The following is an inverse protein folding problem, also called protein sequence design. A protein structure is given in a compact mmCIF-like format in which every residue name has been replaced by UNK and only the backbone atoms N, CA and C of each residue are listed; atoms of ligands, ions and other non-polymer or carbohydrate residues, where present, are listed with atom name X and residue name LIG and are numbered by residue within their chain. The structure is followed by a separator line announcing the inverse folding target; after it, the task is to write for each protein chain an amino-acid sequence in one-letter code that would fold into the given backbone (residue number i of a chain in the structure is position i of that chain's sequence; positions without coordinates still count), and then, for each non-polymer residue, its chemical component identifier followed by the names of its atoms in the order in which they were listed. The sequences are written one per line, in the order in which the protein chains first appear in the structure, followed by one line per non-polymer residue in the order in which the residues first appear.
data_IF_287916438564
#
_entry.id   IF_287916438564
#
_cell.length_a   1.000
_cell.length_b   1.000
_cell.length_c   1.000
_cell.angle_alpha   90.00
_cell.angle_beta   90.00
_cell.angle_gamma   90.00
#
_symmetry.space_group_name_H-M   'P 1'
#
loop_
_entity.id
_entity.type
_entity.pdbx_description
1 polymer ?
#
# COMPACT_ATOMS: atom_id res chain seq x y z
N UNK A 1 6.95 11.24 12.85
CA UNK A 1 7.03 12.18 11.71
C UNK A 1 7.35 11.67 10.79
N UNK A 2 7.46 12.48 9.37
CA UNK A 2 7.79 12.19 8.02
C UNK A 2 8.53 10.64 8.33
N UNK A 3 10.25 11.56 8.52
CA UNK A 3 11.61 11.32 8.38
C UNK A 3 11.41 9.43 9.29
N UNK A 4 10.84 9.34 10.37
CA UNK A 4 10.47 7.93 10.84
C UNK A 4 9.80 6.65 10.04
N UNK A 5 9.37 7.02 9.34
CA UNK A 5 8.25 6.20 8.36
C UNK A 5 8.69 5.82 7.10
N UNK A 6 9.67 6.51 6.39
CA UNK A 6 10.24 6.30 5.12
C UNK A 6 11.54 6.71 5.16
N UNK A 7 12.54 5.91 4.18
CA UNK A 7 13.55 6.03 3.80
C UNK A 7 14.25 7.64 3.70
N UNK A 8 15.30 8.18 3.96
CA UNK A 8 15.48 9.49 3.58
C UNK A 8 16.25 9.99 1.75
N UNK A 9 16.45 8.54 1.28
CA UNK A 9 17.21 8.66 -0.19
C UNK A 9 16.17 8.01 -0.97
N UNK A 10 15.96 8.34 -2.13
CA UNK A 10 15.11 7.42 -3.24
C UNK A 10 16.04 8.45 -4.40
N UNK A 11 16.61 7.72 -5.05
CA UNK A 11 17.31 7.89 -6.80
C UNK A 11 16.03 8.53 -7.44
N UNK A 12 16.73 9.58 -8.36
CA UNK A 12 15.17 10.64 -9.11
C UNK A 12 15.04 9.21 -10.24
N UNK A 13 13.83 8.93 -10.49
CA UNK A 13 13.59 7.97 -11.87
C UNK A 13 13.97 6.17 -11.35
N UNK A 14 14.47 6.01 -10.17
CA UNK A 14 13.91 4.89 -9.80
C UNK A 14 12.61 3.95 -10.32
N UNK A 15 12.49 2.56 -10.69
CA UNK A 15 11.42 2.38 -11.02
C UNK A 15 11.46 0.90 -10.27
N UNK A 16 9.98 0.42 -9.71
CA UNK A 16 10.02 -0.27 -9.22
C UNK A 16 9.74 -1.89 -10.38
N UNK A 17 10.69 -3.03 -10.28
CA UNK A 17 10.84 -4.19 -11.33
C UNK A 17 10.63 -5.97 -10.53
N UNK A 18 9.33 -5.44 -10.82
CA UNK A 18 8.39 -7.17 -10.31
C UNK A 18 8.56 -7.87 -11.41
N UNK A 19 9.27 -7.99 -12.39
CA UNK A 19 9.41 -8.98 -13.48
C UNK A 19 10.00 -10.39 -13.08
N UNK A 20 9.49 -11.54 -13.21
CA UNK A 20 9.54 -12.43 -12.81
C UNK A 20 8.80 -13.20 -11.33
N UNK A 21 8.73 -12.25 -10.61
CA UNK A 21 7.40 -12.30 -9.38
C UNK A 21 6.56 -12.71 -9.32
N UNK A 22 5.65 -13.77 -8.88
CA UNK A 22 4.15 -13.99 -8.69
C UNK A 22 3.99 -13.55 -7.36
N UNK A 23 2.14 -12.88 -7.67
CA UNK A 23 1.86 -12.27 -6.38
C UNK A 23 1.19 -13.14 -5.64
N UNK A 24 1.52 -12.70 -4.45
CA UNK A 24 0.87 -13.72 -3.29
C UNK A 24 -0.49 -13.70 -2.97
N UNK A 25 -1.06 -12.70 -3.63
CA UNK A 25 -2.32 -12.74 -3.43
C UNK A 25 -3.22 -11.16 -4.97
N UNK A 26 -4.14 -11.95 -5.49
CA UNK A 26 -4.86 -10.82 -7.15
C UNK A 26 -5.83 -10.78 -6.36
N UNK A 27 -6.84 -9.81 -6.90
CA UNK A 27 -8.34 -9.44 -6.23
C UNK A 27 -8.63 -8.17 -6.64
N UNK A 28 -9.75 -7.91 -6.47
CA UNK A 28 -10.60 -6.42 -6.95
C UNK A 28 -11.09 -6.12 -5.47
N UNK A 29 -11.06 -5.03 -4.87
CA UNK A 29 -11.82 -4.08 -4.55
C UNK A 29 -13.22 -4.21 -4.67
N UNK A 30 -14.32 -3.76 -3.73
CA UNK A 30 -15.35 -3.16 -3.97
C UNK A 30 -15.66 -1.74 -3.91
N UNK A 31 -16.49 -1.25 -4.31
CA UNK A 31 -16.88 0.08 -4.03
C UNK A 31 -17.44 0.26 -2.92
N UNK A 32 -16.87 1.79 -2.42
CA UNK A 32 -17.70 1.82 -0.80
C UNK A 32 -16.43 2.52 0.28
N UNK A 33 -16.79 2.75 1.23
CA UNK A 33 -15.82 3.69 2.40
C UNK A 33 -15.46 2.66 3.71
N UNK A 34 -15.80 1.52 3.88
CA UNK A 34 -15.87 0.74 4.68
C UNK A 34 -14.56 -0.78 4.57
N UNK A 35 -14.10 -1.09 5.56
CA UNK A 35 -13.04 -1.93 5.68
C UNK A 35 -13.18 -3.60 4.88
N UNK A 36 -11.78 -3.75 4.32
CA UNK A 36 -12.18 -4.31 3.08
C UNK A 36 -10.62 -5.91 4.01
N UNK A 37 -11.10 -6.84 3.87
CA UNK A 37 -10.43 -7.70 3.77
C UNK A 37 -9.43 -8.78 2.65
N UNK A 38 -8.12 -9.10 2.55
CA UNK A 38 -7.24 -9.94 1.80
C UNK A 38 -6.95 -10.76 2.15
N UNK A 39 -7.31 -11.82 2.04
CA UNK A 39 -6.71 -13.32 2.57
C UNK A 39 -6.11 -13.96 1.63
N UNK A 40 -5.05 -14.60 2.39
CA UNK A 40 -4.12 -15.46 1.51
C UNK A 40 -4.51 -16.60 1.99
N UNK A 41 -4.45 -17.56 0.92
CA UNK A 41 -4.92 -19.13 0.92
C UNK A 41 -3.73 -19.75 1.61
N UNK A 42 -2.09 -19.41 2.13
CA UNK A 42 -1.85 -20.15 3.23
C UNK A 42 -1.12 -18.77 3.71
N UNK A 43 -0.61 -18.79 5.12
CA UNK A 43 0.88 -17.66 5.78
C UNK A 43 1.92 -17.70 4.56
N UNK A 44 2.36 -16.54 4.46
CA UNK A 44 3.11 -16.62 3.98
C UNK A 44 4.55 -15.72 4.67
N UNK A 45 5.92 -16.24 4.87
CA UNK A 45 6.41 -15.06 5.35
C UNK A 45 7.44 -13.79 4.64
N UNK A 46 7.18 -12.89 5.31
CA UNK A 46 8.56 -12.00 4.22
C UNK A 46 8.82 -10.77 5.16
N UNK A 47 9.78 -9.47 5.04
CA UNK A 47 9.52 -8.50 5.37
C UNK A 47 9.12 -7.35 4.56
N UNK A 48 8.87 -7.33 3.16
CA UNK A 48 8.67 -6.68 2.35
C UNK A 48 7.09 -6.78 1.49
N UNK A 49 6.44 -5.49 1.58
CA UNK A 49 5.12 -6.10 1.07
C UNK A 49 4.95 -4.46 0.22
N UNK A 50 4.74 -5.50 -1.72
CA UNK A 50 4.32 -4.62 -2.42
C UNK A 50 2.67 -4.36 -2.60
N UNK A 51 2.46 -3.11 -2.72
CA UNK A 51 1.07 -3.32 -3.20
C UNK A 51 1.09 -2.79 -5.00
N UNK A 52 0.37 -3.17 -5.78
CA UNK A 52 -0.05 -3.07 -7.07
C UNK A 52 -1.19 -2.85 -7.23
N UNK A 53 -1.39 -1.46 -7.71
CA UNK A 53 -2.43 -0.99 -7.94
C UNK A 53 -2.41 -1.05 -9.25
N UNK A 54 -3.75 -1.81 -9.89
CA UNK A 54 -3.87 -2.03 -11.51
C UNK A 54 -4.84 -0.60 -11.94
N UNK A 55 -5.73 -0.36 -11.36
CA UNK A 55 -6.82 0.56 -11.58
C UNK A 55 -7.60 0.94 -10.85
N UNK A 56 -8.85 2.07 -10.87
CA UNK A 56 -9.35 2.28 -10.04
C UNK A 56 -10.86 2.07 -10.71
N UNK A 57 -11.71 2.25 -9.46
CA UNK A 57 -13.35 1.95 -9.32
C UNK A 57 -13.89 3.09 -10.24
N UNK A 58 -13.69 4.24 -10.80
CA UNK A 58 -14.06 5.45 -10.69
C UNK A 58 -13.12 5.36 -12.37
N UNK A 59 -12.39 4.52 -12.92
CA UNK A 59 -11.90 4.45 -13.86
C UNK A 59 -10.93 5.54 -14.37
N UNK A 60 -10.34 6.27 -12.99
CA UNK A 60 -9.70 7.94 -13.19
C UNK A 60 -7.79 7.64 -12.33
N UNK A 61 -7.41 8.70 -12.14
CA UNK A 61 -5.90 8.02 -12.25
C UNK A 61 -5.37 8.09 -11.03
N UNK A 62 -6.08 8.68 -10.50
CA UNK A 62 -5.58 8.78 -8.83
C UNK A 62 -5.75 7.65 -7.83
N UNK A 63 -5.42 6.98 -7.05
CA UNK A 63 -5.06 6.31 -6.32
C UNK A 63 -5.07 6.72 -4.92
N UNK A 64 -5.54 5.80 -4.22
CA UNK A 64 -5.51 6.50 -2.28
C UNK A 64 -5.94 5.59 -1.89
N UNK A 65 -5.62 5.79 0.13
CA UNK A 65 -6.08 4.63 0.99
C UNK A 65 -5.66 5.28 2.55
N UNK A 66 -6.37 5.17 2.97
CA UNK A 66 -6.56 5.53 4.44
C UNK A 66 -6.10 4.78 5.34
N UNK A 67 -6.05 4.02 5.42
CA UNK A 67 -5.28 2.60 6.10
C UNK A 67 -5.31 1.49 5.74
N UNK A 68 -3.86 0.94 6.20
CA UNK A 68 -3.42 -0.33 5.40
C UNK A 68 -2.81 -1.08 6.93
N UNK A 69 -3.42 -2.48 7.05
CA UNK A 69 -2.86 -3.40 8.00
C UNK A 69 -2.56 -4.51 7.28
N UNK A 70 -0.95 -5.25 8.01
CA UNK A 70 -0.97 -6.56 7.71
C UNK A 70 -1.84 -7.16 8.78
N UNK A 71 -2.10 -8.30 8.28
CA UNK A 71 -2.95 -9.81 9.65
C UNK A 71 -1.68 -10.86 9.85
N UNK A 72 -1.46 -11.17 10.78
CA UNK A 72 -0.25 -12.21 11.36
C UNK A 72 -0.77 -13.63 10.65
N UNK A 73 0.07 -14.65 10.99
CA UNK A 73 -0.66 -16.02 11.40
C UNK A 73 -2.21 -16.75 12.50
N UNK A 74 -1.92 -16.00 13.30
CA UNK A 74 -2.88 -16.15 14.37
C UNK A 74 -3.87 -14.83 13.97
N UNK A 75 -4.34 -14.35 12.97
CA UNK A 75 -5.17 -13.43 12.88
C UNK A 75 -5.01 -12.08 13.44
N UNK A 76 -4.12 -11.85 14.23
CA UNK A 76 -3.76 -10.42 14.81
C UNK A 76 -3.32 -9.25 13.91
N UNK A 77 -3.75 -8.33 13.96
CA UNK A 77 -2.92 -7.19 13.57
C UNK A 77 -1.36 -6.79 13.77
N UNK A 78 -0.65 -6.65 12.93
CA UNK A 78 0.65 -6.41 12.97
C UNK A 78 1.11 -5.28 13.68
N UNK A 79 1.85 -4.44 14.45
CA UNK A 79 2.24 -3.57 15.22
C UNK A 79 3.04 -2.61 14.08
N UNK A 80 2.32 -1.70 13.18
CA UNK A 80 2.88 -0.68 12.13
C UNK A 80 3.48 0.75 12.86
N UNK A 81 4.17 0.29 13.78
CA UNK A 81 5.05 1.25 14.63
C UNK A 81 6.54 1.56 14.17
N UNK A 82 6.94 0.53 13.56
CA UNK A 82 8.27 -0.11 13.01
C UNK A 82 8.57 -0.28 11.58
N UNK A 83 7.29 0.02 10.74
CA UNK A 83 7.08 -0.22 9.43
C UNK A 83 7.53 1.43 8.99
N UNK A 84 8.27 1.54 7.64
CA UNK A 84 9.22 2.49 6.97
C UNK A 84 8.13 1.87 5.42
N UNK A 85 8.14 3.69 4.33
CA UNK A 85 7.93 2.89 3.23
C UNK A 85 9.25 3.22 2.56
N UNK A 86 9.46 2.31 1.26
CA UNK A 86 10.54 1.47 1.25
C UNK A 86 10.52 2.24 -0.51
N UNK A 87 8.86 2.71 -0.85
CA UNK A 87 8.92 2.92 -2.05
C UNK A 87 7.36 3.29 -2.30
N UNK A 88 7.24 4.59 -3.37
CA UNK A 88 6.17 5.11 -3.64
C UNK A 88 6.01 5.80 -5.20
N UNK A 89 5.46 5.42 -6.01
CA UNK A 89 5.49 5.58 -7.04
C UNK A 89 4.94 7.09 -7.46
N UNK A 90 4.04 7.13 -6.13
CA UNK A 90 3.27 8.99 -6.38
C UNK A 90 3.00 9.33 -5.14
N UNK A 91 3.17 10.77 -4.60
CA UNK A 91 2.42 10.92 -3.47
C UNK A 91 2.63 12.60 -3.52
N UNK A 92 1.08 12.89 -3.40
CA UNK A 92 0.68 14.53 -3.30
C UNK A 92 0.40 14.99 -2.18
N UNK A 93 1.81 15.32 -2.06
CA UNK A 93 2.39 16.17 -0.97
C UNK A 93 2.28 18.11 -1.65
N UNK A 94 2.03 18.32 -2.65
CA UNK A 94 1.67 19.91 -3.11
C UNK A 94 0.43 20.26 -2.98
N UNK A 95 -0.68 19.71 -2.88
CA UNK A 95 -2.15 19.70 -3.35
C UNK A 95 -2.43 19.73 -1.76
N UNK A 96 -1.87 18.66 -0.39
CA UNK A 96 -1.81 18.73 0.93
C UNK A 96 -1.02 17.29 1.13
N UNK A 97 -0.76 17.06 2.61
CA UNK A 97 -0.05 16.34 3.13
C UNK A 97 -0.67 14.55 2.96
N UNK A 98 -0.48 14.19 1.63
CA UNK A 98 -0.96 12.82 1.35
C UNK A 98 0.20 11.91 1.21
N UNK A 99 1.24 11.83 1.66
CA UNK A 99 2.45 10.75 1.67
C UNK A 99 1.78 9.81 2.05
N UNK A 100 3.01 8.45 1.72
CA UNK A 100 2.52 6.95 1.52
C UNK A 100 2.51 6.42 3.13
N UNK A 101 3.14 7.62 4.05
CA UNK A 101 3.25 7.29 5.42
C UNK A 101 2.15 7.39 5.97
N UNK A 102 0.61 7.66 5.53
CA UNK A 102 -0.46 8.42 5.83
C UNK A 102 -1.56 7.08 6.14
N UNK A 103 -1.09 5.93 5.09
CA UNK A 103 -1.77 5.02 5.50
C UNK A 103 -1.30 4.20 6.80
N UNK A 104 -0.38 4.42 7.21
CA UNK A 104 -0.43 3.78 8.78
C UNK A 104 0.21 4.70 9.76
N UNK A 105 -0.52 5.62 9.71
CA UNK A 105 -0.24 6.84 10.79
C UNK A 105 -0.93 6.79 12.12
N UNK A 106 -1.99 5.80 12.38
CA UNK A 106 -2.75 5.44 12.93
C UNK A 106 -4.33 6.31 13.45
N UNK A 107 -4.36 7.18 12.22
CA UNK A 107 -5.24 8.19 11.81
C UNK A 107 -6.23 7.99 10.57
N UNK A 108 -7.63 7.38 10.86
CA UNK A 108 -8.54 6.95 9.69
C UNK A 108 -8.60 8.11 8.57
N UNK A 109 -8.83 9.34 9.35
CA UNK A 109 -9.27 10.63 8.62
C UNK A 109 -7.72 10.78 7.97
N UNK A 110 -6.66 10.85 7.74
CA UNK A 110 -5.45 11.08 6.87
C UNK A 110 -5.37 10.37 6.18
N UNK A 111 -4.74 10.26 4.24
CA UNK A 111 -4.61 9.05 3.66
C UNK A 111 -3.57 9.54 2.60
N UNK A 112 -3.14 8.23 2.07
CA UNK A 112 -2.53 8.72 1.09
C UNK A 112 -2.96 8.69 -0.35
N UNK A 113 -2.08 9.53 -1.14
CA UNK A 113 -2.85 9.35 -2.48
C UNK A 113 -1.58 10.15 -3.52
N UNK A 114 -2.36 9.61 -4.45
CA UNK A 114 -1.20 9.86 -5.58
C UNK A 114 -1.51 11.08 -6.35
N UNK A 115 -0.50 11.58 -6.94
CA UNK A 115 -0.88 13.50 -8.03
C UNK A 115 -1.62 12.59 -9.01
N UNK A 116 -2.41 14.03 -8.81
CA UNK A 116 -3.79 14.07 -9.72
C UNK A 116 -3.23 14.07 -11.42
N UNK A 117 -3.62 13.04 -12.48
CA UNK A 117 -2.94 12.88 -13.68
C UNK A 117 -1.56 12.00 -13.99
N UNK A 118 -1.11 11.59 -12.98
CA UNK A 118 0.14 10.51 -13.28
C UNK A 118 -0.98 9.09 -12.48
N UNK A 119 -1.09 8.56 -14.51
CA UNK A 119 -1.33 6.97 -14.60
C UNK A 119 -1.22 6.15 -13.91
N UNK A 120 -2.42 5.19 -13.90
CA UNK A 120 -1.99 3.64 -13.22
C UNK A 120 -1.02 2.99 -14.32
N UNK A 121 -0.17 1.80 -13.28
CA UNK A 121 -0.58 1.30 -12.04
C UNK A 121 0.44 2.31 -11.26
N UNK A 122 -0.26 1.94 -10.03
CA UNK A 122 0.42 2.70 -9.36
C UNK A 122 0.79 1.50 -7.73
N UNK A 123 2.37 2.06 -7.12
CA UNK A 123 2.91 1.34 -6.22
C UNK A 123 3.34 1.59 -5.40
N UNK A 124 3.08 0.65 -3.78
CA UNK A 124 3.51 1.19 -2.84
C UNK A 124 4.39 0.07 -2.71
N UNK A 125 5.22 -0.29 -1.33
CA UNK A 125 6.12 -0.92 -0.81
C UNK A 125 6.77 -0.31 0.35
N UNK A 126 6.39 -1.69 1.25
CA UNK A 126 6.06 -1.24 3.14
C UNK A 126 7.43 -2.49 3.19
N UNK A 127 8.36 -1.78 4.21
CA UNK A 127 9.33 -2.11 5.33
C UNK A 127 8.30 -2.67 6.06
N UNK A 128 8.37 -4.00 7.07
CA UNK A 128 7.61 -4.45 8.09
C UNK A 128 8.92 -4.24 8.92
N UNK A 129 10.16 -3.88 8.82
CA UNK A 129 10.78 -3.70 9.58
C UNK A 129 12.00 -5.12 10.08
N UNK A 130 11.22 -6.42 9.79
CA UNK A 130 11.35 -7.44 10.47
C UNK A 130 10.63 -9.02 9.31
N UNK A 131 11.16 -10.03 9.47
CA UNK A 131 10.29 -11.19 9.24
C UNK A 131 9.04 -10.94 9.56
N UNK A 132 7.53 -11.48 9.02
CA UNK A 132 6.37 -11.55 10.10
C UNK A 132 6.13 -12.58 8.82
N UNK A 133 5.42 -13.46 9.65
CA UNK A 133 4.41 -14.38 9.24
C UNK A 133 2.76 -13.84 8.94
N UNK A 134 2.63 -13.86 7.68
CA UNK A 134 1.55 -13.23 7.27
C UNK A 134 0.35 -13.96 6.54
N UNK A 135 -0.61 -13.65 6.79
CA UNK A 135 -2.10 -14.53 6.56
C UNK A 135 -2.75 -13.67 5.58
N UNK A 136 -3.17 -12.30 5.94
CA UNK A 136 -3.71 -11.42 4.74
C UNK A 136 -3.73 -10.21 5.31
N UNK A 137 -4.42 -9.34 4.76
CA UNK A 137 -4.19 -7.53 4.74
C UNK A 137 -5.81 -6.68 5.08
N UNK A 138 -6.15 -5.90 5.30
CA UNK A 138 -6.74 -4.95 5.47
C UNK A 138 -6.22 -3.53 5.15
N UNK A 139 -7.69 -3.06 3.81
CA UNK A 139 -7.74 -2.01 3.41
C UNK A 139 -8.79 -0.95 3.92
N UNK A 140 -8.19 0.24 4.35
CA UNK A 140 -9.40 1.18 4.51
C UNK A 140 -9.34 2.14 3.16
N UNK A 141 -10.33 2.57 2.56
CA UNK A 141 -10.63 3.38 1.60
C UNK A 141 -10.19 4.57 2.32
N UNK A 142 -10.44 5.94 1.42
CA UNK A 142 -10.47 7.55 1.63
C UNK A 142 -12.22 7.51 2.27
N UNK A 143 -12.51 8.12 3.72
CA UNK A 143 -13.44 8.15 4.56
C UNK A 143 -14.70 8.93 3.35
N UNK A 144 -14.35 9.96 2.79
CA UNK A 144 -15.15 10.73 1.96
C UNK A 144 -15.73 10.10 0.79
N UNK A 145 -17.08 9.99 0.89
CA UNK A 145 -17.75 9.58 -0.16
C UNK A 145 -17.42 10.23 -1.02
N UNK A 146 -17.54 9.73 -2.65
CA UNK A 146 -17.41 10.17 -4.12
C UNK A 146 -16.32 10.67 -4.52
N UNK A 147 -15.14 10.60 -3.62
CA UNK A 147 -13.85 11.09 -4.06
C UNK A 147 -13.23 10.11 -5.04
N UNK A 148 -12.30 10.80 -5.68
CA UNK A 148 -11.37 10.09 -6.81
C UNK A 148 -10.21 9.18 -5.43
N UNK A 149 -10.10 8.01 -5.90
CA UNK A 149 -8.93 7.25 -5.54
C UNK A 149 -9.03 5.79 -4.85
N UNK A 150 -10.40 5.62 -5.57
CA UNK A 150 -10.76 3.82 -4.65
C UNK A 150 -10.45 3.41 -5.20
N UNK A 151 -9.37 1.87 -5.36
CA UNK A 151 -8.64 0.55 -6.56
C UNK A 151 -9.65 0.06 -6.51
N UNK A 152 -9.62 -0.37 -7.80
CA UNK A 152 -10.26 -1.52 -8.23
C UNK A 152 -8.92 -3.07 -8.11
N UNK A 153 -8.88 -3.13 -9.21
CA UNK A 153 -7.64 -4.29 -9.30
C UNK A 153 -6.48 -4.28 -8.47
N UNK A 154 -5.97 -5.41 -8.15
CA UNK A 154 -4.60 -5.38 -7.25
C UNK A 154 -3.91 -6.55 -7.22
N UNK A 155 -2.38 -6.29 -6.93
CA UNK A 155 -1.82 -7.81 -6.80
C UNK A 155 -0.66 -7.38 -5.56
N UNK A 156 -0.90 -8.03 -4.51
CA UNK A 156 -0.01 -7.91 -3.56
C UNK A 156 1.39 -8.85 -3.77
N UNK A 157 2.43 -8.19 -3.11
CA UNK A 157 3.64 -9.12 -3.60
C UNK A 157 4.24 -9.33 -1.85
N UNK A 158 4.90 -10.53 -1.61
CA UNK A 158 5.55 -10.58 -0.44
C UNK A 158 6.65 -10.81 -0.45
N UNK A 159 8.10 -10.30 0.35
CA UNK A 159 9.32 -11.16 -0.12
C UNK A 159 10.18 -10.87 0.96
N UNK A 160 10.89 -11.70 1.02
CA UNK A 160 12.36 -11.19 2.08
C UNK A 160 13.13 -10.38 1.74
N UNK A 161 13.26 -10.27 0.73
CA UNK A 161 14.47 -9.47 0.41
C UNK A 161 13.70 -8.18 -0.49
N UNK A 162 14.66 -6.96 -0.22
CA UNK A 162 14.09 -5.49 -0.77
C UNK A 162 13.65 -6.66 -2.48
N UNK A 163 12.68 -5.17 -2.80
CA UNK A 163 12.21 -5.31 -4.29
C UNK A 163 12.93 -4.51 -5.21
N UNK A 164 13.34 -5.51 -6.58
CA UNK A 164 14.40 -4.41 -7.40
C UNK A 164 13.87 -3.38 -8.11
N UNK A 165 14.89 -2.70 -8.15
CA UNK A 165 14.53 -1.01 -8.82
C UNK A 165 15.77 -1.16 -9.91
#
# INVERSE_FOLDING_TARGET
LLYQKRLLHREEGEELDLTGLTPAVTGTFTPGNGWQEVRLDAPQRGRYVCLEFIDAIDGKDVASMAEFYVVDADGQRLSREPWLVDYADSEDVAGGNHSADKMFDLQESTYWSTVPGVPYPHYLVIDLSGTRNISGFQYLPRMEAEVPGGVANYRIYISNEPFKK
#
